data_IF_333484845220
#
_entry.id   IF_333484845220
#
_cell.length_a   1.000
_cell.length_b   1.000
_cell.length_c   1.000
_cell.angle_alpha   90.00
_cell.angle_beta   90.00
_cell.angle_gamma   90.00
#
_symmetry.space_group_name_H-M   'P 1'
#
loop_
_entity.id
_entity.type
_entity.pdbx_description
1 polymer ?
#
# COMPACT_ATOMS: atom_id res chain seq x y z
N UNK A 1 -57.65 -139.96 38.60
CA UNK A 1 -56.84 -139.42 36.99
C UNK A 1 -57.07 -138.50 36.58
N UNK A 2 -56.07 -137.58 36.90
CA UNK A 2 -55.76 -136.42 35.91
C UNK A 2 -56.85 -135.60 34.96
N UNK A 3 -57.03 -134.23 35.03
CA UNK A 3 -55.95 -133.15 34.71
C UNK A 3 -56.19 -131.66 35.31
N UNK A 4 -55.22 -131.12 35.89
CA UNK A 4 -54.97 -129.21 36.17
C UNK A 4 -55.11 -128.74 34.69
N UNK A 5 -56.28 -127.62 34.65
CA UNK A 5 -56.18 -126.40 33.83
C UNK A 5 -56.29 -125.10 34.47
N UNK A 6 -55.24 -124.00 34.68
CA UNK A 6 -55.19 -122.89 35.04
C UNK A 6 -55.21 -122.03 34.08
N UNK A 7 -56.08 -120.98 33.96
CA UNK A 7 -56.41 -120.07 33.04
C UNK A 7 -56.01 -118.55 33.94
N UNK A 8 -54.97 -118.17 33.56
CA UNK A 8 -54.10 -117.26 33.96
C UNK A 8 -54.74 -115.70 33.16
N UNK A 9 -56.01 -114.88 33.70
CA UNK A 9 -56.20 -113.73 33.04
C UNK A 9 -54.85 -112.51 32.58
N UNK A 10 -54.73 -112.05 31.43
CA UNK A 10 -54.05 -110.95 31.23
C UNK A 10 -55.13 -109.62 31.05
N UNK A 11 -54.69 -108.28 32.06
CA UNK A 11 -55.46 -107.50 31.41
C UNK A 11 -54.28 -106.24 30.87
N UNK A 12 -54.71 -106.49 29.34
CA UNK A 12 -53.88 -105.05 28.61
C UNK A 12 -54.76 -103.93 29.02
N UNK A 13 -53.91 -103.18 30.13
CA UNK A 13 -53.96 -101.86 30.04
C UNK A 13 -53.11 -100.96 29.39
N UNK A 14 -51.99 -101.40 28.49
CA UNK A 14 -50.82 -100.22 28.06
C UNK A 14 -51.04 -99.82 27.10
N UNK A 15 -52.40 -99.34 26.09
CA UNK A 15 -52.71 -98.38 25.41
C UNK A 15 -53.31 -97.20 25.69
N UNK A 16 -54.42 -96.64 26.71
CA UNK A 16 -54.72 -95.65 26.66
C UNK A 16 -53.84 -94.66 27.45
N UNK A 17 -53.14 -94.99 28.43
CA UNK A 17 -51.84 -94.15 28.40
C UNK A 17 -50.21 -93.53 27.88
N UNK A 18 -50.18 -94.60 26.83
CA UNK A 18 -49.25 -94.07 25.51
C UNK A 18 -50.09 -92.62 25.13
N UNK A 19 -51.58 -93.27 24.56
CA UNK A 19 -52.03 -92.19 23.50
C UNK A 19 -52.36 -90.37 24.63
N UNK A 20 -52.47 -91.15 25.87
CA UNK A 20 -52.31 -89.35 26.45
C UNK A 20 -50.66 -88.47 26.97
N UNK A 21 -49.90 -89.51 27.05
CA UNK A 21 -48.53 -89.18 26.96
C UNK A 21 -47.98 -88.41 25.64
N UNK A 22 -48.50 -89.71 24.58
CA UNK A 22 -47.60 -88.63 23.16
C UNK A 22 -48.88 -87.43 22.76
N UNK A 23 -50.20 -87.46 23.19
CA UNK A 23 -50.87 -85.88 23.08
C UNK A 23 -50.01 -85.19 23.70
N UNK A 24 -49.97 -85.50 25.41
CA UNK A 24 -49.05 -84.07 25.55
C UNK A 24 -47.45 -83.82 25.41
N UNK A 25 -46.78 -85.12 25.02
CA UNK A 25 -45.77 -84.70 24.14
C UNK A 25 -45.95 -83.90 22.79
N UNK A 26 -46.65 -83.99 22.30
CA UNK A 26 -47.27 -83.41 20.87
C UNK A 26 -47.33 -81.55 21.22
N UNK A 27 -48.05 -81.90 22.48
CA UNK A 27 -48.74 -80.50 22.85
C UNK A 27 -47.44 -79.37 23.07
N UNK A 28 -46.35 -80.71 24.06
CA UNK A 28 -45.57 -79.66 24.81
C UNK A 28 -44.37 -79.28 23.54
N UNK A 29 -44.51 -80.28 22.90
CA UNK A 29 -43.36 -79.32 21.17
C UNK A 29 -44.01 -78.71 20.34
N UNK A 30 -45.31 -78.56 20.47
CA UNK A 30 -46.09 -77.18 19.42
C UNK A 30 -45.97 -75.90 20.46
N UNK A 31 -45.99 -76.13 21.59
CA UNK A 31 -45.85 -75.22 22.66
C UNK A 31 -43.86 -74.72 22.31
N UNK A 32 -43.29 -75.76 22.52
CA UNK A 32 -41.91 -75.08 22.35
C UNK A 32 -41.40 -74.70 21.07
N UNK A 33 -42.02 -74.64 20.22
CA UNK A 33 -42.05 -74.55 18.88
C UNK A 33 -42.60 -72.94 18.49
N UNK A 34 -44.07 -72.31 19.00
CA UNK A 34 -44.46 -71.33 19.51
C UNK A 34 -43.58 -70.28 20.15
N UNK A 35 -42.99 -70.88 20.91
CA UNK A 35 -42.24 -69.75 22.52
C UNK A 35 -40.99 -69.56 21.25
N UNK A 36 -40.43 -70.81 20.65
CA UNK A 36 -39.24 -70.55 19.80
C UNK A 36 -39.44 -69.60 18.71
N UNK A 37 -40.49 -69.74 17.98
CA UNK A 37 -40.96 -68.83 16.98
C UNK A 37 -41.09 -67.13 17.21
N UNK A 38 -41.69 -67.01 18.76
CA UNK A 38 -42.34 -65.88 19.38
C UNK A 38 -40.60 -65.29 19.73
N UNK A 39 -39.95 -66.17 20.32
CA UNK A 39 -38.34 -65.36 20.72
C UNK A 39 -37.61 -65.27 19.77
N UNK A 40 -37.58 -65.81 18.29
CA UNK A 40 -37.06 -65.46 16.84
C UNK A 40 -37.35 -64.13 16.34
N UNK A 41 -38.54 -63.98 16.26
CA UNK A 41 -39.78 -62.81 16.04
C UNK A 41 -39.08 -61.57 16.95
N UNK A 42 -38.81 -61.90 18.11
CA UNK A 42 -38.69 -60.31 18.93
C UNK A 42 -37.48 -60.44 19.05
N UNK A 43 -36.06 -61.25 18.72
CA UNK A 43 -34.88 -61.00 18.65
C UNK A 43 -34.56 -60.30 16.64
N UNK A 44 -35.53 -60.66 16.02
CA UNK A 44 -35.12 -59.91 14.66
C UNK A 44 -35.80 -58.45 14.57
N UNK A 45 -37.38 -58.55 15.43
CA UNK A 45 -37.68 -57.00 15.76
C UNK A 45 -36.73 -56.31 16.77
N UNK A 46 -35.89 -56.77 17.68
CA UNK A 46 -34.95 -55.71 18.36
C UNK A 46 -33.77 -55.70 17.80
N UNK A 47 -33.37 -56.35 17.08
CA UNK A 47 -32.12 -56.34 16.18
C UNK A 47 -32.30 -54.93 14.70
N UNK A 48 -33.30 -54.69 14.34
CA UNK A 48 -33.76 -54.08 13.06
C UNK A 48 -34.62 -52.67 13.86
N UNK A 49 -34.75 -52.79 14.73
CA UNK A 49 -35.00 -51.84 15.95
C UNK A 49 -33.36 -51.11 16.20
N UNK A 50 -32.47 -51.24 16.68
CA UNK A 50 -31.19 -50.94 16.98
C UNK A 50 -30.45 -50.66 15.49
N UNK A 51 -30.50 -51.67 14.64
CA UNK A 51 -30.37 -51.01 12.98
C UNK A 51 -30.73 -49.72 12.87
N UNK A 52 -32.37 -49.47 12.78
CA UNK A 52 -33.15 -48.22 12.86
C UNK A 52 -32.80 -47.17 13.20
N UNK A 53 -32.37 -47.50 15.24
CA UNK A 53 -31.72 -46.18 16.32
C UNK A 53 -30.41 -45.83 15.48
N UNK A 54 -29.42 -46.54 14.91
CA UNK A 54 -28.14 -46.01 14.83
C UNK A 54 -27.99 -45.63 13.30
N UNK A 55 -29.47 -46.25 12.62
CA UNK A 55 -29.37 -44.80 11.41
C UNK A 55 -29.74 -43.81 12.02
N UNK A 56 -30.74 -43.41 12.99
CA UNK A 56 -31.63 -41.99 13.09
C UNK A 56 -30.50 -41.22 13.89
N UNK A 57 -29.61 -41.82 14.55
CA UNK A 57 -28.75 -40.59 15.28
C UNK A 57 -27.33 -40.58 14.38
N UNK A 58 -27.33 -41.24 13.27
CA UNK A 58 -26.00 -41.08 12.33
C UNK A 58 -26.58 -39.92 11.85
N UNK A 59 -28.10 -40.17 11.15
CA UNK A 59 -28.67 -38.75 10.54
C UNK A 59 -29.00 -37.84 11.39
N UNK A 60 -28.93 -37.55 12.64
CA UNK A 60 -28.99 -36.61 13.71
C UNK A 60 -27.30 -36.00 13.29
N UNK A 61 -26.45 -37.07 13.90
CA UNK A 61 -25.16 -36.37 13.30
C UNK A 61 -24.79 -35.70 12.27
N UNK A 62 -25.25 -36.12 11.43
CA UNK A 62 -24.85 -35.78 10.06
C UNK A 62 -25.69 -33.84 9.32
N UNK A 63 -27.24 -34.34 10.34
CA UNK A 63 -27.85 -32.88 10.25
C UNK A 63 -26.96 -31.61 11.47
N UNK A 64 -26.55 -32.10 12.36
CA UNK A 64 -26.15 -31.05 13.08
C UNK A 64 -24.92 -30.35 12.62
N UNK A 65 -24.49 -31.28 12.34
CA UNK A 65 -22.70 -30.95 11.52
C UNK A 65 -23.14 -30.05 9.93
N UNK A 66 -24.28 -30.27 9.45
CA UNK A 66 -24.14 -29.71 7.97
C UNK A 66 -24.69 -28.34 8.38
N UNK A 67 -25.80 -28.03 9.49
CA UNK A 67 -26.36 -26.81 10.33
C UNK A 67 -25.56 -25.85 10.80
N UNK A 68 -24.14 -26.85 10.83
CA UNK A 68 -23.23 -25.90 11.52
C UNK A 68 -22.11 -25.33 10.14
N UNK A 69 -21.77 -25.88 9.31
CA UNK A 69 -21.08 -25.54 8.16
C UNK A 69 -22.22 -24.47 7.39
N UNK A 70 -23.66 -24.61 7.27
CA UNK A 70 -24.02 -23.81 7.03
C UNK A 70 -23.96 -22.22 7.54
N UNK A 71 -23.97 -22.62 8.67
CA UNK A 71 -23.50 -21.39 9.76
C UNK A 71 -22.56 -20.79 9.06
N UNK A 72 -20.81 -21.20 9.63
CA UNK A 72 -20.38 -20.98 8.63
C UNK A 72 -20.07 -20.03 7.32
N UNK A 73 -20.75 -20.89 6.72
CA UNK A 73 -20.65 -20.34 4.89
C UNK A 73 -21.45 -19.17 5.03
N UNK A 74 -22.71 -19.18 5.49
CA UNK A 74 -23.18 -17.72 5.81
C UNK A 74 -22.36 -16.53 6.56
N UNK A 75 -21.50 -16.74 7.29
CA UNK A 75 -20.81 -16.16 8.73
C UNK A 75 -19.47 -15.42 7.45
N UNK A 76 -18.74 -16.09 6.83
CA UNK A 76 -18.07 -16.19 5.67
C UNK A 76 -18.21 -15.41 4.81
N UNK A 77 -19.89 -15.34 4.28
CA UNK A 77 -20.11 -14.79 2.99
C UNK A 77 -20.51 -13.11 3.72
N UNK A 78 -20.97 -12.91 4.71
CA UNK A 78 -20.93 -11.14 4.96
C UNK A 78 -19.68 -10.95 5.66
N UNK A 79 -18.53 -11.58 5.98
CA UNK A 79 -17.13 -10.93 6.22
C UNK A 79 -16.70 -10.86 4.91
N UNK A 80 -16.68 -11.68 3.91
CA UNK A 80 -16.31 -11.61 2.44
C UNK A 80 -17.05 -10.13 1.88
N UNK A 81 -18.23 -10.16 2.40
CA UNK A 81 -19.17 -8.45 1.60
C UNK A 81 -18.77 -7.25 2.73
N UNK A 82 -18.50 -7.30 3.85
CA UNK A 82 -17.48 -6.48 3.79
C UNK A 82 -16.45 -6.40 3.82
N UNK A 83 -15.08 -6.98 3.59
CA UNK A 83 -14.23 -6.87 2.75
C UNK A 83 -14.24 -6.21 1.68
N UNK A 84 -15.48 -6.65 0.79
CA UNK A 84 -15.68 -6.18 -0.55
C UNK A 84 -15.99 -4.50 -0.48
N UNK A 85 -16.77 -4.14 0.30
CA UNK A 85 -16.94 -2.65 0.32
C UNK A 85 -16.11 -1.95 1.41
N UNK A 86 -15.13 -1.93 1.79
CA UNK A 86 -14.11 -1.76 2.60
C UNK A 86 -12.87 -1.81 0.96
N UNK A 87 -12.75 -3.24 0.36
CA UNK A 87 -11.75 -2.70 -0.37
C UNK A 87 -12.52 -1.21 -1.72
N UNK A 88 -13.59 -1.53 -2.07
CA UNK A 88 -14.20 -0.15 -3.03
C UNK A 88 -14.25 1.50 -2.25
N UNK A 89 -14.27 1.18 -0.92
CA UNK A 89 -14.40 2.42 -0.19
C UNK A 89 -12.78 2.61 -0.75
N UNK A 90 -11.52 1.99 -0.49
CA UNK A 90 -10.03 2.21 -0.34
C UNK A 90 -10.26 2.37 -1.98
N UNK A 91 -10.73 1.82 -2.43
CA UNK A 91 -10.47 2.34 -4.43
C UNK A 91 -11.08 4.03 -4.92
N UNK A 92 -12.20 4.23 -3.84
CA UNK A 92 -12.21 5.43 -4.89
C UNK A 92 -12.32 6.51 -3.91
N UNK A 93 -11.23 6.12 -2.36
CA UNK A 93 -10.26 7.09 -2.37
C UNK A 93 -8.53 7.38 -2.63
N UNK A 94 -7.95 6.39 -3.34
CA UNK A 94 -7.06 6.22 -3.89
C UNK A 94 -7.83 7.19 -5.32
N UNK A 95 -8.65 6.71 -6.26
CA UNK A 95 -9.02 7.79 -7.30
C UNK A 95 -9.11 9.15 -7.31
N UNK A 96 -9.90 9.57 -6.04
CA UNK A 96 -10.17 10.73 -5.79
C UNK A 96 -8.94 11.65 -5.22
N UNK A 97 -8.02 10.77 -4.68
CA UNK A 97 -6.46 11.49 -4.58
C UNK A 97 -5.35 11.70 -5.82
N UNK A 98 -5.69 10.49 -6.75
CA UNK A 98 -5.35 10.51 -7.81
C UNK A 98 -5.57 11.94 -8.72
N UNK A 99 -7.02 12.16 -8.89
CA UNK A 99 -8.03 12.88 -9.61
C UNK A 99 -7.05 14.72 -9.37
N UNK A 100 -6.99 14.58 -7.68
CA UNK A 100 -6.68 15.92 -7.24
C UNK A 100 -5.14 16.01 -7.63
N UNK A 101 -4.28 15.03 -7.15
CA UNK A 101 -2.78 15.01 -8.07
C UNK A 101 -2.84 15.21 -8.95
N UNK A 102 -3.80 14.76 -9.88
CA UNK A 102 -3.77 14.91 -11.63
C UNK A 102 -4.12 16.69 -12.03
N UNK A 103 -5.19 17.30 -11.35
CA UNK A 103 -5.02 18.51 -11.21
C UNK A 103 -4.13 19.32 -10.86
N UNK A 104 -3.51 19.30 -9.82
CA UNK A 104 -2.47 19.88 -8.91
C UNK A 104 -1.54 19.56 -10.61
N UNK A 105 -1.05 18.43 -10.97
CA UNK A 105 -0.21 18.68 -11.96
C UNK A 105 -0.71 19.26 -13.30
N UNK A 106 -1.37 19.53 -13.57
CA UNK A 106 -2.45 19.87 -14.65
C UNK A 106 -1.78 21.51 -14.60
N UNK A 107 -2.05 21.49 -13.26
CA UNK A 107 -2.30 23.23 -13.53
C UNK A 107 -0.76 23.92 -13.27
N UNK A 108 0.49 23.35 -12.31
CA UNK A 108 1.49 23.31 -12.47
C UNK A 108 2.28 23.24 -13.65
N UNK A 109 1.79 22.36 -14.58
CA UNK A 109 2.53 22.35 -16.19
C UNK A 109 2.22 23.45 -16.84
N UNK A 110 1.08 23.85 -16.71
CA UNK A 110 0.42 24.95 -17.28
C UNK A 110 0.47 26.32 -16.73
N UNK A 111 1.24 26.72 -15.60
CA UNK A 111 1.83 27.51 -14.81
C UNK A 111 2.97 27.82 -15.32
N UNK A 112 3.97 26.70 -15.61
CA UNK A 112 5.51 26.30 -15.94
C UNK A 112 5.64 26.87 -17.40
N UNK A 113 4.42 26.57 -18.60
CA UNK A 113 4.25 26.69 -19.78
C UNK A 113 3.87 28.22 -19.53
N UNK A 114 3.47 29.05 -19.22
CA UNK A 114 2.57 30.44 -19.09
C UNK A 114 4.45 31.06 -18.52
N UNK A 115 4.97 30.67 -17.68
CA UNK A 115 6.30 31.67 -17.33
C UNK A 115 7.29 31.79 -18.45
N UNK A 116 7.48 30.45 -18.77
CA UNK A 116 8.42 30.40 -20.10
C UNK A 116 7.87 31.19 -20.85
N UNK A 117 6.84 31.61 -21.06
CA UNK A 117 6.18 32.45 -22.61
C UNK A 117 6.84 33.67 -22.36
N UNK A 118 6.95 33.95 -21.04
CA UNK A 118 6.96 35.49 -19.87
C UNK A 118 8.18 35.19 -20.39
N UNK A 119 9.16 34.59 -20.00
CA UNK A 119 11.02 34.68 -20.06
C UNK A 119 11.17 35.11 -21.55
N UNK A 120 10.22 33.93 -22.58
CA UNK A 120 10.64 34.29 -23.74
C UNK A 120 10.37 35.79 -23.91
N UNK A 121 9.46 35.97 -23.87
CA UNK A 121 9.29 37.98 -24.41
C UNK A 121 10.08 38.63 -23.68
N UNK A 122 10.55 38.40 -22.78
CA UNK A 122 11.45 39.35 -21.81
C UNK A 122 12.87 39.52 -22.53
N UNK A 123 13.21 38.36 -23.00
CA UNK A 123 14.50 37.85 -23.43
C UNK A 123 14.64 38.59 -24.99
N UNK A 124 13.75 38.28 -25.72
CA UNK A 124 13.35 38.98 -26.60
C UNK A 124 13.55 40.26 -26.51
N UNK A 125 12.87 41.02 -25.65
CA UNK A 125 12.68 43.12 -25.43
C UNK A 125 13.98 43.38 -25.28
N UNK A 126 15.07 41.75 -24.18
CA UNK A 126 16.35 42.25 -23.59
C UNK A 126 17.39 42.75 -24.99
N UNK A 127 17.40 41.54 -26.47
CA UNK A 127 18.00 41.47 -27.16
C UNK A 127 18.03 42.95 -28.07
N UNK A 128 16.58 43.09 -27.94
CA UNK A 128 16.25 44.22 -29.13
C UNK A 128 16.42 45.20 -28.90
N UNK A 129 16.79 45.66 -27.53
CA UNK A 129 17.63 47.06 -26.50
C UNK A 129 18.73 46.79 -26.96
N UNK A 130 19.53 45.63 -26.25
CA UNK A 130 21.02 45.63 -26.62
C UNK A 130 21.46 45.50 -27.70
N UNK A 131 20.39 45.68 -28.71
CA UNK A 131 20.90 45.81 -30.05
C UNK A 131 20.93 46.71 -30.31
N UNK A 132 20.00 48.08 -30.08
CA UNK A 132 19.62 49.18 -30.02
C UNK A 132 20.67 50.16 -29.06
N UNK A 133 21.22 49.73 -28.42
CA UNK A 133 22.41 50.22 -27.48
C UNK A 133 23.43 50.14 -28.04
N UNK A 134 24.12 49.08 -28.85
CA UNK A 134 25.09 48.93 -29.37
C UNK A 134 25.08 49.64 -30.75
N UNK A 135 23.72 50.21 -31.63
CA UNK A 135 23.98 51.02 -32.33
C UNK A 135 23.89 52.48 -32.05
N UNK A 136 23.26 52.87 -31.24
CA UNK A 136 23.92 54.29 -30.45
C UNK A 136 25.21 54.46 -29.68
N UNK A 137 25.71 53.53 -30.01
CA UNK A 137 26.95 53.75 -29.41
C UNK A 137 27.79 53.52 -30.30
N UNK A 138 27.59 53.13 -31.58
CA UNK A 138 28.64 53.04 -32.64
C UNK A 138 27.77 54.84 -33.18
N UNK A 139 26.91 55.27 -33.28
CA UNK A 139 25.94 56.52 -33.85
C UNK A 139 27.62 57.74 -33.14
N UNK A 140 27.35 57.33 -31.55
CA UNK A 140 27.75 58.26 -30.81
C UNK A 140 29.55 57.75 -31.27
N UNK A 141 29.90 56.58 -31.64
CA UNK A 141 31.43 56.95 -32.06
C UNK A 141 32.05 57.30 -33.11
N UNK A 142 30.94 57.19 -33.98
CA UNK A 142 31.00 57.71 -35.36
C UNK A 142 30.74 59.36 -35.26
N UNK A 143 30.40 59.55 -34.59
CA UNK A 143 30.20 61.22 -34.28
C UNK A 143 31.28 61.80 -34.24
N UNK A 144 32.08 61.03 -32.87
CA UNK A 144 33.04 61.21 -31.92
C UNK A 144 34.55 61.64 -33.30
N UNK A 145 34.25 60.15 -34.21
CA UNK A 145 35.61 60.36 -34.98
C UNK A 145 35.08 61.46 -36.51
N UNK A 146 33.90 61.88 -36.60
CA UNK A 146 33.94 62.92 -38.02
C UNK A 146 33.69 64.33 -37.28
N UNK A 147 34.10 64.52 -35.70
CA UNK A 147 33.97 66.04 -35.05
C UNK A 147 34.78 66.74 -35.86
N UNK A 148 35.47 67.27 -37.02
CA UNK A 148 36.22 68.23 -37.92
C UNK A 148 35.38 69.22 -38.40
N UNK A 149 34.23 69.42 -37.73
CA UNK A 149 33.39 70.55 -38.49
C UNK A 149 32.36 71.14 -37.69
N UNK A 150 31.69 71.69 -36.89
CA UNK A 150 30.36 72.25 -36.69
C UNK A 150 30.26 71.86 -34.82
N UNK A 151 31.37 72.63 -33.87
CA UNK A 151 30.84 71.88 -32.74
C UNK A 151 30.14 72.38 -31.53
N UNK A 152 29.02 73.54 -31.90
CA UNK A 152 27.81 73.88 -31.49
C UNK A 152 26.41 73.10 -31.67
N UNK A 153 26.22 72.46 -32.86
CA UNK A 153 25.11 71.37 -32.78
C UNK A 153 25.43 70.15 -32.72
N UNK A 154 27.10 69.30 -32.51
CA UNK A 154 27.33 68.76 -32.28
C UNK A 154 27.49 68.21 -30.76
N UNK A 155 27.58 69.10 -29.69
CA UNK A 155 27.51 68.67 -28.28
C UNK A 155 25.95 68.91 -27.92
N UNK A 156 25.09 69.42 -28.74
CA UNK A 156 23.58 69.46 -28.45
C UNK A 156 23.44 67.89 -29.02
N UNK A 157 23.48 67.26 -30.26
CA UNK A 157 23.24 65.66 -30.31
C UNK A 157 24.58 64.73 -29.77
N UNK A 158 25.39 65.12 -29.29
CA UNK A 158 26.33 64.12 -28.26
C UNK A 158 25.86 64.45 -26.95
N UNK A 159 24.69 65.50 -26.21
CA UNK A 159 24.19 64.96 -25.41
C UNK A 159 22.93 64.60 -25.65
N UNK A 160 22.22 64.68 -26.27
CA UNK A 160 20.70 64.01 -26.73
C UNK A 160 21.17 62.67 -26.40
N UNK A 161 22.48 62.06 -27.67
CA UNK A 161 22.58 60.62 -27.62
C UNK A 161 22.95 60.12 -26.29
N UNK A 162 23.65 60.87 -25.70
CA UNK A 162 24.30 60.19 -24.15
C UNK A 162 23.13 60.25 -23.25
N UNK A 163 21.93 61.20 -23.41
CA UNK A 163 20.50 60.95 -22.26
C UNK A 163 19.51 59.58 -22.96
N UNK A 164 20.03 59.21 -24.15
CA UNK A 164 19.15 58.11 -24.90
C UNK A 164 19.67 56.85 -24.30
N UNK A 165 21.07 56.74 -24.59
CA UNK A 165 22.04 56.18 -24.11
C UNK A 165 21.65 55.15 -22.63
N UNK A 166 21.65 56.69 -21.56
CA UNK A 166 22.00 56.07 -20.22
C UNK A 166 20.16 55.69 -19.90
N UNK A 167 18.65 56.20 -20.25
CA UNK A 167 17.53 55.94 -20.08
C UNK A 167 17.70 54.59 -20.79
N UNK A 168 18.07 54.13 -21.60
CA UNK A 168 17.87 52.97 -22.41
C UNK A 168 18.84 51.36 -21.31
N UNK A 169 19.87 52.55 -20.82
CA UNK A 169 20.93 51.48 -20.02
C UNK A 169 19.97 51.19 -18.43
N UNK A 170 19.26 52.52 -18.01
CA UNK A 170 18.65 52.00 -16.94
C UNK A 170 17.74 51.13 -17.07
N UNK A 171 16.62 51.30 -18.27
CA UNK A 171 15.93 50.54 -18.32
C UNK A 171 16.18 48.79 -19.05
N UNK A 172 16.78 48.92 -19.62
CA UNK A 172 17.86 47.49 -19.55
C UNK A 172 18.47 46.53 -18.10
N UNK A 173 18.60 47.72 -16.85
CA UNK A 173 19.01 47.16 -15.86
C UNK A 173 17.73 46.83 -14.96
N UNK A 174 16.41 47.42 -15.72
CA UNK A 174 14.94 47.57 -15.01
C UNK A 174 14.67 46.12 -15.37
N UNK A 175 14.63 46.02 -16.38
CA UNK A 175 14.39 44.74 -17.65
C UNK A 175 15.12 43.44 -16.98
N UNK A 176 16.36 43.28 -16.25
CA UNK A 176 17.43 42.39 -16.04
C UNK A 176 16.87 42.08 -14.56
N UNK A 177 16.52 43.03 -14.01
CA UNK A 177 15.38 42.91 -12.60
C UNK A 177 14.24 42.16 -12.58
N UNK A 178 13.46 42.63 -13.66
CA UNK A 178 12.18 42.31 -13.81
C UNK A 178 12.56 40.42 -14.59
N UNK A 179 13.20 40.33 -15.30
CA UNK A 179 13.67 38.97 -15.73
C UNK A 179 14.18 38.52 -14.38
N UNK A 180 15.10 38.82 -13.67
CA UNK A 180 15.60 37.76 -12.04
C UNK A 180 14.63 37.87 -11.15
N UNK A 181 13.31 38.48 -11.12
CA UNK A 181 12.22 38.29 -10.60
C UNK A 181 11.64 37.32 -10.86
N UNK A 182 11.07 37.23 -12.18
CA UNK A 182 10.08 36.69 -13.18
C UNK A 182 10.50 35.39 -12.84
N UNK A 183 11.73 34.98 -13.17
CA UNK A 183 12.56 33.38 -12.99
C UNK A 183 12.56 32.98 -11.71
N UNK A 184 12.98 34.00 -10.83
CA UNK A 184 12.81 33.52 -9.76
C UNK A 184 11.51 33.53 -8.87
N UNK A 185 10.39 33.97 -9.27
CA UNK A 185 9.14 33.72 -9.24
C UNK A 185 8.28 32.74 -9.70
N UNK A 186 9.07 32.37 -11.16
CA UNK A 186 8.60 31.61 -11.91
C UNK A 186 9.15 30.35 -10.54
N UNK A 187 10.64 29.86 -10.36
CA UNK A 187 11.00 29.01 -9.65
C UNK A 187 10.01 29.12 -8.07
N UNK A 188 9.10 29.81 -7.64
CA UNK A 188 8.81 29.89 -6.40
C UNK A 188 7.43 29.82 -6.69
N UNK A 189 6.84 29.51 -7.73
CA UNK A 189 5.46 28.95 -8.28
C UNK A 189 4.74 27.52 -7.91
N UNK A 190 5.96 26.73 -8.03
CA UNK A 190 6.11 25.51 -8.42
C UNK A 190 6.42 24.50 -7.15
N UNK A 191 5.13 24.50 -6.62
CA UNK A 191 5.56 23.33 -5.36
C UNK A 191 6.57 22.37 -5.43
N UNK A 192 7.73 22.46 -4.32
CA UNK A 192 8.11 21.44 -4.56
C UNK A 192 7.57 19.81 -4.25
N UNK A 193 7.78 18.60 -4.69
CA UNK A 193 7.36 17.02 -4.50
C UNK A 193 8.08 16.10 -5.07
N UNK A 194 8.17 15.07 -4.56
CA UNK A 194 9.26 14.18 -5.02
C UNK A 194 7.83 13.87 -6.42
N UNK A 195 9.17 13.25 -7.32
CA UNK A 195 8.74 12.55 -8.49
C UNK A 195 8.85 10.90 -8.26
N UNK A 196 9.61 10.58 -8.01
CA UNK A 196 9.68 9.29 -7.43
C UNK A 196 10.46 9.25 -6.20
N UNK A 197 10.32 7.97 -5.40
CA UNK A 197 10.76 8.18 -4.14
C UNK A 197 10.98 6.41 -3.62
N UNK A 198 12.38 6.03 -3.66
CA UNK A 198 12.00 4.37 -3.33
C UNK A 198 12.80 4.59 -1.73
N UNK A 199 12.78 3.21 -1.08
CA UNK A 199 13.43 3.04 0.46
C UNK A 199 14.28 1.58 0.53
N UNK A 200 15.01 1.16 0.52
CA UNK A 200 15.81 0.29 0.59
C UNK A 200 15.98 -0.04 2.19
N UNK A 201 15.88 -0.91 2.95
CA UNK A 201 16.76 -1.36 4.04
C UNK A 201 18.10 -2.40 3.62
N UNK A 202 18.49 -2.32 5.10
CA UNK A 202 19.72 -3.28 4.67
C UNK A 202 20.87 -2.75 6.06
N UNK A 203 22.07 -2.87 5.77
CA UNK A 203 22.99 -2.84 6.51
C UNK A 203 24.34 -1.36 6.05
N UNK A 204 25.26 -0.70 6.88
CA UNK A 204 26.35 -0.55 6.74
C UNK A 204 27.60 -1.50 6.61
N UNK A 205 28.10 -2.31 6.08
CA UNK A 205 29.27 -3.54 5.93
C UNK A 205 29.84 -2.96 5.40
N UNK A 206 31.57 -2.29 6.05
CA UNK A 206 32.79 -2.51 5.95
C UNK A 206 32.89 -0.49 5.06
N UNK A 207 31.91 0.03 5.49
CA UNK A 207 31.59 1.22 4.76
C UNK A 207 31.11 1.24 3.70
N UNK A 208 30.03 0.24 3.18
CA UNK A 208 29.57 0.14 1.94
C UNK A 208 28.17 -0.41 2.31
N UNK A 209 26.85 0.10 2.23
CA UNK A 209 25.69 -0.21 1.94
C UNK A 209 25.13 -1.68 1.50
N UNK A 210 24.41 -2.48 2.21
CA UNK A 210 24.08 -3.92 1.66
C UNK A 210 22.83 -3.77 1.83
N UNK A 211 21.58 -4.22 1.17
CA UNK A 211 20.43 -4.36 0.93
C UNK A 211 20.06 -5.93 1.59
N UNK A 212 19.05 -5.25 2.76
CA UNK A 212 18.71 -6.44 3.62
C UNK A 212 17.24 -6.56 3.99
N UNK A 213 16.75 -7.44 3.72
CA UNK A 213 15.33 -7.30 4.07
C UNK A 213 15.11 -8.20 5.49
N UNK A 214 16.00 -8.68 5.84
CA UNK A 214 16.06 -9.42 7.33
C UNK A 214 16.08 -8.15 8.64
N UNK A 215 15.29 -8.05 9.19
CA UNK A 215 14.82 -6.79 10.61
C UNK A 215 16.26 -7.24 11.17
N UNK A 216 16.61 -8.46 11.57
CA UNK A 216 17.98 -8.16 12.19
C UNK A 216 19.32 -7.78 11.63
N UNK A 217 19.05 -7.72 10.07
CA UNK A 217 20.31 -7.05 9.41
C UNK A 217 20.00 -5.88 8.39
N UNK A 218 19.07 -4.94 9.34
CA UNK A 218 18.80 -3.87 9.26
C UNK A 218 19.07 -2.87 10.08
N UNK A 219 19.93 -1.93 9.61
CA UNK A 219 20.19 -0.85 11.12
C UNK A 219 20.23 0.66 10.37
N UNK A 220 20.30 0.42 9.04
CA UNK A 220 19.74 1.73 7.86
C UNK A 220 18.82 1.61 6.79
N UNK A 221 18.43 2.37 6.14
CA UNK A 221 17.21 2.71 5.34
C UNK A 221 18.23 3.28 4.33
N UNK A 222 18.62 2.97 3.42
CA UNK A 222 18.73 3.87 2.10
C UNK A 222 17.21 4.53 0.65
N UNK A 223 17.25 5.87 1.01
CA UNK A 223 16.18 6.72 0.29
C UNK A 223 16.48 7.25 -0.66
N UNK A 224 16.04 6.69 -2.02
CA UNK A 224 16.93 7.37 -3.14
C UNK A 224 15.34 8.50 -3.67
N UNK A 225 15.52 9.22 -4.36
CA UNK A 225 14.29 10.59 -4.45
C UNK A 225 14.67 11.35 -5.91
N UNK A 226 13.77 11.72 -6.66
CA UNK A 226 13.85 13.17 -7.71
C UNK A 226 12.93 13.82 -7.00
N UNK A 227 13.10 14.94 -6.57
CA UNK A 227 12.60 16.29 -6.88
C UNK A 227 12.06 16.72 -7.98
N UNK A 228 10.50 17.83 -8.14
CA UNK A 228 10.36 18.33 -9.12
C UNK A 228 10.98 19.40 -9.10
N UNK A 229 12.15 19.99 -8.62
CA UNK A 229 12.50 21.36 -8.78
C UNK A 229 13.97 21.14 -7.28
N UNK A 230 14.84 22.20 -7.51
CA UNK A 230 16.36 21.81 -6.70
C UNK A 230 15.32 22.59 -5.41
N UNK A 231 15.70 22.32 -4.05
CA UNK A 231 15.21 22.78 -2.57
C UNK A 231 16.11 24.13 -2.83
N UNK A 232 15.00 25.40 -2.48
CA UNK A 232 15.90 26.93 -2.06
C UNK A 232 16.45 26.59 -0.74
N UNK A 233 17.30 27.37 -0.51
CA UNK A 233 17.79 27.66 1.15
C UNK A 233 17.15 27.86 2.24
N UNK A 234 15.73 27.85 1.92
CA UNK A 234 14.66 28.51 2.86
C UNK A 234 13.47 26.95 3.41
N UNK A 235 13.86 26.18 2.38
CA UNK A 235 13.41 24.99 2.63
C UNK A 235 14.56 24.08 3.13
N UNK A 236 13.68 23.32 3.69
CA UNK A 236 14.06 21.95 4.84
C UNK A 236 13.23 20.97 4.53
N UNK A 237 14.52 19.69 3.95
CA UNK A 237 14.12 18.30 3.79
C UNK A 237 13.98 17.86 4.89
N UNK A 238 13.15 17.35 5.78
CA UNK A 238 12.99 16.18 6.75
C UNK A 238 12.16 14.61 6.54
N UNK A 239 12.91 13.60 6.56
CA UNK A 239 12.83 12.37 6.72
C UNK A 239 12.42 11.73 7.96
N UNK A 240 11.07 11.09 8.00
CA UNK A 240 10.71 10.42 9.00
C UNK A 240 10.43 9.01 8.40
N UNK A 241 10.42 7.99 9.59
CA UNK A 241 9.85 6.51 9.15
C UNK A 241 9.00 6.41 10.09
N UNK A 242 7.73 5.25 9.80
CA UNK A 242 7.18 5.01 10.44
C UNK A 242 6.96 3.09 10.21
N UNK A 243 5.83 2.60 11.45
CA UNK A 243 5.76 1.00 11.45
C UNK A 243 4.69 1.13 10.99
N UNK A 244 4.41 0.35 10.82
CA UNK A 244 2.79 -0.66 9.99
C UNK A 244 1.79 0.16 10.91
N UNK A 245 1.92 0.32 12.29
CA UNK A 245 0.66 1.08 13.38
C UNK A 245 0.82 2.77 12.96
N UNK A 246 1.62 3.28 11.98
CA UNK A 246 1.75 4.94 12.02
C UNK A 246 2.72 5.55 13.10
N UNK A 247 3.60 4.48 13.27
CA UNK A 247 4.08 5.52 14.64
C UNK A 247 5.53 5.80 14.24
N UNK A 248 5.42 6.98 14.54
CA UNK A 248 7.06 7.45 13.89
C UNK A 248 8.40 6.77 14.96
N UNK A 249 9.11 6.21 14.23
CA UNK A 249 10.72 5.63 14.83
C UNK A 249 11.83 6.31 15.08
N UNK A 250 11.96 6.63 16.14
CA UNK A 250 12.85 7.97 15.77
C UNK A 250 14.44 7.12 14.98
N UNK A 251 15.11 8.50 13.93
CA UNK A 251 16.17 8.50 13.26
C UNK A 251 17.08 9.30 13.89
N UNK A 252 18.34 8.58 13.81
CA UNK A 252 19.37 9.85 13.95
C UNK A 252 19.65 10.62 12.70
N UNK A 253 19.84 12.18 13.73
CA UNK A 253 19.94 13.16 12.66
C UNK A 253 21.22 13.29 11.96
N UNK A 254 21.05 11.84 11.10
CA UNK A 254 22.83 11.81 9.77
C UNK A 254 21.73 13.57 9.00
N UNK A 255 21.53 13.94 9.20
CA UNK A 255 21.88 15.20 7.87
C UNK A 255 22.98 15.87 7.84
N UNK A 256 23.96 14.76 7.49
CA UNK A 256 25.09 15.03 6.75
C UNK A 256 24.70 16.22 5.25
N UNK A 257 24.92 17.20 5.53
CA UNK A 257 25.35 18.14 4.63
C UNK A 257 26.85 17.92 3.87
N UNK A 258 27.03 16.40 3.57
CA UNK A 258 27.72 15.47 3.26
C UNK A 258 27.38 14.43 2.03
N UNK A 259 26.30 15.31 1.61
CA UNK A 259 25.74 15.01 0.36
C UNK A 259 26.76 16.00 -0.42
N UNK A 260 27.70 15.18 -0.92
CA UNK A 260 28.87 16.31 -1.51
C UNK A 260 27.91 16.55 -2.73
N UNK A 261 27.79 17.85 -3.01
CA UNK A 261 27.06 18.83 -3.20
C UNK A 261 26.75 17.82 -5.05
N UNK A 262 25.28 17.10 -4.69
CA UNK A 262 25.18 16.34 -6.03
C UNK A 262 25.04 16.74 -7.06
N UNK A 263 25.71 16.51 -8.21
CA UNK A 263 26.02 16.83 -9.35
C UNK A 263 24.14 17.40 -10.33
N UNK A 264 23.67 16.88 -9.44
CA UNK A 264 22.23 16.81 -9.89
C UNK A 264 21.29 17.59 -8.50
N UNK A 265 21.17 18.31 -8.54
CA UNK A 265 20.37 18.89 -6.98
C UNK A 265 18.80 18.65 -6.92
N UNK A 266 18.02 17.83 -8.17
CA UNK A 266 16.89 17.26 -7.70
C UNK A 266 16.79 15.57 -7.74
N UNK A 267 18.17 14.88 -8.10
CA UNK A 267 17.97 13.09 -7.68
C UNK A 267 18.91 13.32 -6.61
N UNK A 268 18.78 12.46 -5.38
CA UNK A 268 19.19 12.82 -4.61
C UNK A 268 19.57 10.93 -3.46
N UNK A 269 20.08 10.89 -3.07
CA UNK A 269 20.42 9.45 -1.99
C UNK A 269 20.55 9.75 -0.68
N UNK A 270 20.20 9.44 -0.11
CA UNK A 270 19.97 9.32 1.61
C UNK A 270 19.88 8.42 2.31
N UNK A 271 21.04 8.06 3.13
CA UNK A 271 21.52 6.83 3.94
C UNK A 271 20.69 6.87 5.70
N UNK A 272 19.55 6.95 5.93
CA UNK A 272 18.97 7.17 7.38
C UNK A 272 19.22 6.17 8.44
N UNK A 273 19.70 6.38 9.53
CA UNK A 273 20.17 5.29 10.76
C UNK A 273 18.94 5.46 11.49
N UNK A 274 18.52 4.32 12.57
CA UNK A 274 17.55 4.16 13.48
C UNK A 274 18.62 4.80 14.96
N UNK A 275 17.46 4.90 15.12
CA UNK A 275 17.65 6.07 16.78
C UNK A 275 18.32 4.92 17.81
N UNK A 276 19.28 4.80 18.27
CA UNK A 276 20.25 3.21 19.39
C UNK A 276 20.66 2.50 18.39
N UNK A 277 21.14 2.51 17.13
CA UNK A 277 22.36 1.81 16.37
C UNK A 277 21.68 0.19 16.69
N UNK A 278 23.16 -0.91 15.98
CA UNK A 278 22.60 -1.94 16.31
C UNK A 278 22.20 -3.01 17.12
N UNK A 279 21.71 -2.20 18.47
CA UNK A 279 21.10 -2.54 19.43
C UNK A 279 19.76 -3.20 19.53
N UNK A 280 18.73 -2.12 18.69
CA UNK A 280 17.08 -2.06 18.76
C UNK A 280 17.21 -2.99 17.02
N UNK A 281 17.15 -4.22 16.98
CA UNK A 281 16.85 -4.92 16.00
C UNK A 281 15.19 -4.32 15.87
N UNK A 282 15.27 -3.79 14.84
CA UNK A 282 13.73 -3.57 14.16
C UNK A 282 12.91 -4.61 13.89
N UNK A 283 11.45 -4.66 14.71
CA UNK A 283 10.44 -5.97 14.13
C UNK A 283 10.02 -5.79 12.86
N UNK A 284 10.01 -7.11 12.51
CA UNK A 284 9.20 -7.49 10.99
C UNK A 284 8.16 -7.15 10.91
N UNK A 285 7.98 -6.32 9.89
CA UNK A 285 6.26 -5.84 9.02
C UNK A 285 6.83 -4.51 8.35
N UNK A 286 6.01 -3.82 8.11
CA UNK A 286 5.59 -3.11 6.80
C UNK A 286 6.36 -1.48 7.68
N UNK A 287 6.73 -0.75 6.80
CA UNK A 287 7.50 0.33 7.56
C UNK A 287 7.31 1.08 6.40
N UNK A 288 7.08 2.60 6.67
CA UNK A 288 6.80 3.59 5.32
C UNK A 288 8.04 4.84 6.07
N UNK A 289 8.52 5.40 4.96
CA UNK A 289 9.62 6.60 4.60
C UNK A 289 8.70 7.45 4.09
N UNK A 290 8.62 8.80 5.14
CA UNK A 290 7.99 9.81 4.75
C UNK A 290 8.98 11.32 4.77
N UNK A 291 8.85 12.22 3.39
CA UNK A 291 9.31 12.97 3.24
C UNK A 291 8.62 14.17 3.65
N UNK A 292 9.10 15.45 4.15
CA UNK A 292 8.10 16.35 4.37
C UNK A 292 9.17 17.53 4.30
N UNK A 293 8.47 18.68 3.68
CA UNK A 293 9.03 20.05 3.58
C UNK A 293 8.77 21.13 4.28
N UNK A 294 9.67 21.84 5.02
CA UNK A 294 9.54 22.98 6.01
C UNK A 294 10.10 24.05 5.27
N UNK A 295 8.75 25.15 5.18
CA UNK A 295 9.56 26.98 4.58
C UNK A 295 8.86 27.46 5.47
N UNK A 296 9.74 28.56 5.97
CA UNK A 296 9.91 29.18 7.43
C UNK A 296 9.24 30.39 6.69
N UNK A 297 10.02 30.85 5.25
CA UNK A 297 9.33 31.94 4.70
C UNK A 297 7.17 31.87 4.25
N UNK A 298 6.92 30.74 3.91
CA UNK A 298 5.75 30.25 3.91
C UNK A 298 4.91 30.28 5.04
N UNK A 299 5.48 29.82 6.56
CA UNK A 299 4.45 29.08 7.00
C UNK A 299 4.42 27.73 6.99
N UNK A 300 4.92 26.75 6.05
CA UNK A 300 5.08 25.46 5.87
C UNK A 300 5.31 24.60 7.00
N UNK A 301 4.85 24.16 7.46
CA UNK A 301 5.46 23.25 8.49
C UNK A 301 4.92 21.50 8.36
N UNK A 302 6.35 20.67 8.14
CA UNK A 302 6.12 19.25 7.53
C UNK A 302 5.18 19.44 6.88
N UNK A 303 5.23 20.03 5.60
CA UNK A 303 4.41 19.47 4.90
C UNK A 303 4.41 18.19 4.31
N UNK A 304 4.18 16.79 3.90
CA UNK A 304 4.26 15.77 3.31
C UNK A 304 4.40 15.80 1.80
N UNK A 305 5.66 15.35 1.17
CA UNK A 305 6.05 15.70 -0.32
C UNK A 305 6.39 14.45 -0.99
N UNK A 306 6.79 13.46 -0.21
CA UNK A 306 7.20 12.13 -0.42
C UNK A 306 6.57 11.13 0.20
N UNK A 307 6.54 9.88 -0.35
CA UNK A 307 6.64 8.60 0.45
C UNK A 307 7.06 7.69 -0.15
N UNK A 308 8.00 6.58 0.61
CA UNK A 308 8.37 5.37 0.28
C UNK A 308 7.53 4.16 1.30
N UNK A 309 7.85 2.94 1.06
CA UNK A 309 7.39 1.68 1.46
C UNK A 309 8.44 0.69 1.56
N UNK A 310 8.61 0.06 2.82
CA UNK A 310 9.41 -1.27 2.94
C UNK A 310 8.85 -2.09 3.36
N UNK A 311 9.59 -3.02 3.28
CA UNK A 311 9.10 -4.68 4.33
C UNK A 311 10.46 -5.21 5.21
N UNK A 312 10.27 -5.20 6.36
CA UNK A 312 11.69 -6.06 7.13
C UNK A 312 10.80 -7.43 7.15
N UNK A 313 11.27 -8.65 6.86
CA UNK A 313 11.06 -10.14 7.58
C UNK A 313 11.94 -10.30 8.49
#
# INVERSE_FOLDING_TARGET
MARKETTTVYHDSGTRNTYVLIGLIALAAILALVVAYMAYTQANLKSTNLAQQNIITKLQEDSVKFSRNLAELKENEVLLNQQIEELQLRKDRLISERDSVARLLAYSRTNERNAQAKIAVLQKRLNELQAKLNTVQRQYDELLANSGTSSGNFQQQVAQLTAERNALAEENQRLQRELATATGNADNRTAIFTTTMNAVPGELRRGRFSSSRRSQNVDRVEATFTLSRAPKPTENLIFRIFNNVNTEIPIKPLYRNELSAPADPTNQKVLLEFEGGTLNRQAAGEYTVRLYLTDVNKGLENQEIGLARFELR
#
